data_IF_918217682050
#
_entry.id   IF_918217682050
#
_cell.length_a   1.000
_cell.length_b   1.000
_cell.length_c   1.000
_cell.angle_alpha   90.00
_cell.angle_beta   90.00
_cell.angle_gamma   90.00
#
_symmetry.space_group_name_H-M   'P 1'
#
loop_
_entity.id
_entity.type
_entity.pdbx_description
1 polymer ?
#
# COMPACT_ATOMS: atom_id res chain seq x y z
N UNK A 1 5.40 -16.62 -24.09
CA UNK A 1 4.75 -15.04 -23.41
C UNK A 1 5.30 -15.65 -21.85
N UNK A 2 5.98 -15.81 -21.31
CA UNK A 2 6.37 -15.60 -19.94
C UNK A 2 7.47 -14.91 -19.64
N UNK A 3 8.69 -14.76 -20.11
CA UNK A 3 9.56 -14.50 -20.25
C UNK A 3 10.00 -12.85 -19.79
N UNK A 4 8.94 -12.06 -20.75
CA UNK A 4 8.55 -10.37 -20.39
C UNK A 4 7.79 -10.01 -19.06
N UNK A 5 6.98 -11.09 -18.38
CA UNK A 5 6.32 -11.21 -17.32
C UNK A 5 7.07 -11.03 -16.26
N UNK A 6 8.46 -12.21 -16.46
CA UNK A 6 9.15 -11.89 -15.40
C UNK A 6 10.41 -11.07 -15.09
N UNK A 7 11.05 -10.15 -16.46
CA UNK A 7 11.86 -9.39 -16.67
C UNK A 7 10.66 -7.98 -16.29
N UNK A 8 9.11 -7.89 -16.14
CA UNK A 8 8.66 -6.29 -16.02
C UNK A 8 8.81 -6.88 -14.24
N UNK A 9 8.07 -7.99 -13.53
CA UNK A 9 8.29 -8.02 -12.59
C UNK A 9 9.72 -8.10 -11.64
N UNK A 10 10.94 -8.74 -12.42
CA UNK A 10 11.90 -7.89 -11.83
C UNK A 10 12.34 -6.67 -11.90
N UNK A 11 11.76 -6.34 -12.67
CA UNK A 11 12.31 -4.34 -13.39
C UNK A 11 12.28 -3.53 -12.18
N UNK A 12 13.03 -2.84 -12.01
CA UNK A 12 12.97 -1.57 -11.03
C UNK A 12 11.51 -0.80 -11.10
N UNK A 13 10.69 -0.83 -12.25
CA UNK A 13 9.71 -0.09 -12.40
C UNK A 13 8.50 -0.95 -11.36
N UNK A 14 8.73 -2.41 -11.13
CA UNK A 14 7.73 -2.76 -9.96
C UNK A 14 8.22 -2.40 -8.39
N UNK A 15 9.30 -2.09 -8.26
CA UNK A 15 10.14 -1.85 -7.26
C UNK A 15 9.52 -0.14 -6.89
N UNK A 16 9.41 0.23 -7.41
CA UNK A 16 9.16 1.90 -7.41
C UNK A 16 7.96 2.40 -7.68
N UNK A 17 6.74 0.66 -8.58
CA UNK A 17 5.29 1.09 -7.53
C UNK A 17 5.20 0.86 -6.15
N UNK A 18 6.20 -0.30 -5.99
CA UNK A 18 5.52 -0.65 -4.16
C UNK A 18 6.06 0.38 -3.58
N UNK A 19 7.01 0.76 -3.74
CA UNK A 19 8.14 2.01 -3.05
C UNK A 19 6.96 3.21 -2.83
N UNK A 20 6.27 3.75 -4.26
CA UNK A 20 4.75 4.41 -4.21
C UNK A 20 3.96 4.53 -3.21
N UNK A 21 3.28 2.78 -3.50
CA UNK A 21 2.64 2.78 -2.73
C UNK A 21 2.55 2.44 -1.04
N UNK A 22 3.79 2.25 -0.76
CA UNK A 22 4.17 2.03 0.73
C UNK A 22 4.07 3.45 1.12
N UNK A 23 4.51 4.63 0.30
CA UNK A 23 4.76 5.86 0.72
C UNK A 23 2.80 6.39 1.00
N UNK A 24 2.19 6.08 -0.03
CA UNK A 24 0.86 6.58 0.16
C UNK A 24 0.37 5.78 0.99
N UNK A 25 0.29 4.77 1.60
CA UNK A 25 -0.10 3.45 3.08
C UNK A 25 0.44 4.72 4.05
N UNK A 26 1.75 4.71 4.20
CA UNK A 26 2.01 5.30 5.40
C UNK A 26 1.40 6.89 5.68
N UNK A 27 1.30 7.74 4.28
CA UNK A 27 0.84 9.12 4.56
C UNK A 27 -0.91 8.75 4.81
N UNK A 28 -1.71 8.05 4.52
CA UNK A 28 -2.84 7.67 4.72
C UNK A 28 -2.89 7.13 6.30
N UNK A 29 -2.05 6.54 7.15
CA UNK A 29 -1.64 6.41 8.53
C UNK A 29 -1.35 6.77 9.41
N UNK A 30 -0.40 8.11 8.45
CA UNK A 30 -0.52 9.54 9.69
C UNK A 30 -1.51 10.03 9.39
N UNK A 31 -1.93 10.20 8.38
CA UNK A 31 -3.46 11.03 8.58
C UNK A 31 -4.58 10.46 9.40
N UNK A 32 -4.40 9.07 9.50
CA UNK A 32 -5.83 8.72 10.56
C UNK A 32 -5.11 8.50 11.97
N UNK A 33 -3.77 8.62 12.52
CA UNK A 33 -3.25 8.60 13.44
C UNK A 33 -3.61 10.38 14.30
N UNK A 34 -3.96 10.93 13.39
CA UNK A 34 -4.39 12.35 13.75
C UNK A 34 -6.10 12.63 14.55
N UNK A 35 -6.85 11.39 13.84
CA UNK A 35 -8.39 11.32 14.19
C UNK A 35 -8.18 10.90 15.94
N UNK A 36 -9.15 11.04 16.33
CA UNK A 36 -9.48 10.36 17.44
C UNK A 36 -9.98 8.90 17.64
N UNK A 37 -9.57 7.91 18.32
CA UNK A 37 -9.18 6.84 18.25
C UNK A 37 -10.54 6.20 18.91
N UNK A 38 -11.69 6.62 17.88
CA UNK A 38 -12.97 5.77 17.58
C UNK A 38 -13.19 4.57 16.71
N UNK A 39 -13.79 3.56 16.45
CA UNK A 39 -14.55 2.90 15.94
C UNK A 39 -13.76 3.11 14.54
N UNK A 40 -14.68 4.30 14.25
CA UNK A 40 -14.43 4.50 12.32
C UNK A 40 -13.65 4.35 12.04
N UNK A 41 -12.26 5.32 12.95
CA UNK A 41 -10.76 5.33 12.81
C UNK A 41 -10.15 4.15 12.47
N UNK A 42 -10.55 3.29 13.48
CA UNK A 42 -9.75 1.69 13.36
C UNK A 42 -10.61 0.84 11.80
N UNK A 43 -11.80 0.96 11.28
CA UNK A 43 -12.22 0.15 10.59
C UNK A 43 -11.64 0.94 9.05
N UNK A 44 -11.14 2.30 9.30
CA UNK A 44 -10.80 3.08 8.06
C UNK A 44 -9.03 2.25 7.99
N UNK A 45 -8.18 2.00 8.72
CA UNK A 45 -7.27 1.53 9.46
C UNK A 45 -6.83 0.18 8.32
N UNK A 46 -8.02 -0.63 9.06
CA UNK A 46 -7.99 -2.03 8.51
C UNK A 46 -8.67 -1.88 7.02
N UNK A 47 -9.30 -1.12 6.26
CA UNK A 47 -9.13 -0.86 4.75
C UNK A 47 -8.18 -0.86 3.86
N UNK A 48 -7.29 0.19 4.89
CA UNK A 48 -5.87 0.77 4.14
C UNK A 48 -4.81 -0.47 4.02
N UNK A 49 -4.86 -1.47 5.20
CA UNK A 49 -4.01 -2.22 5.68
C UNK A 49 -4.55 -3.77 4.45
N UNK A 50 -5.75 -3.79 4.04
CA UNK A 50 -6.32 -4.59 3.62
C UNK A 50 -5.64 -4.34 2.12
N UNK A 51 -5.78 -3.12 1.65
CA UNK A 51 -5.57 -2.48 0.21
C UNK A 51 -4.28 -2.93 -0.28
N UNK A 52 -3.11 -2.65 0.85
CA UNK A 52 -1.73 -2.33 0.58
C UNK A 52 -1.48 -4.38 0.86
N UNK A 53 -1.82 -4.74 1.59
CA UNK A 53 -1.49 -6.08 1.53
C UNK A 53 -1.73 -7.20 0.26
N UNK A 54 -3.19 -6.73 0.36
CA UNK A 54 -3.31 -7.33 -1.27
C UNK A 54 -2.33 -6.85 -2.54
N UNK A 55 -1.64 -6.03 -2.90
CA UNK A 55 -0.97 -5.89 -3.63
C UNK A 55 0.53 -5.56 -3.17
N UNK A 56 0.88 -6.24 -2.42
CA UNK A 56 2.69 -6.17 -2.02
C UNK A 56 3.48 -7.68 -2.24
#
# INVERSE_FOLDING_TARGET
MREALTLLRASPGMARAKDVLAQYAAQARHELALLPDVPGRRALAALVDYTVSRHG
#
